data_IF_422360753162
#
_entry.id   IF_422360753162
#
_cell.length_a   1.000
_cell.length_b   1.000
_cell.length_c   1.000
_cell.angle_alpha   90.00
_cell.angle_beta   90.00
_cell.angle_gamma   90.00
#
_symmetry.space_group_name_H-M   'P 1'
#
loop_
_entity.id
_entity.type
_entity.pdbx_description
1 polymer ?
#
# COMPACT_ATOMS: atom_id res chain seq x y z
N UNK A 1 29.18 12.78 -2.99
CA UNK A 1 28.98 12.64 -1.70
C UNK A 1 30.18 11.30 -2.27
N UNK A 2 30.69 10.82 -1.38
CA UNK A 2 31.96 9.70 -1.35
C UNK A 2 31.16 8.78 -1.91
N UNK A 3 32.20 7.89 -3.67
CA UNK A 3 31.91 6.95 -4.24
C UNK A 3 32.54 5.66 -4.05
N UNK A 4 32.54 4.77 -4.35
CA UNK A 4 33.01 3.64 -4.22
C UNK A 4 32.55 2.95 -5.11
N UNK A 5 33.26 1.21 -5.44
CA UNK A 5 32.72 0.64 -6.70
C UNK A 5 32.66 -0.55 -5.90
N UNK A 6 31.99 -1.54 -6.14
CA UNK A 6 31.47 -3.13 -6.15
C UNK A 6 31.61 -3.79 -7.17
N UNK A 7 32.38 -5.09 -7.37
CA UNK A 7 32.16 -6.25 -8.01
C UNK A 7 31.44 -7.36 -7.00
N UNK A 8 30.76 -7.67 -7.75
CA UNK A 8 29.56 -9.10 -7.24
C UNK A 8 29.32 -10.35 -8.72
N UNK A 9 29.46 -11.29 -7.99
CA UNK A 9 28.57 -12.47 -9.36
C UNK A 9 27.36 -11.92 -9.66
N UNK A 10 26.71 -10.97 -8.34
CA UNK A 10 25.32 -11.97 -8.41
C UNK A 10 24.95 -10.40 -7.84
N UNK A 11 23.92 -9.02 -8.39
CA UNK A 11 23.63 -7.92 -7.76
C UNK A 11 21.58 -8.27 -7.41
N UNK A 12 20.95 -8.01 -6.44
CA UNK A 12 20.21 -7.82 -6.28
C UNK A 12 19.32 -6.27 -5.95
N UNK A 13 18.79 -6.01 -6.67
CA UNK A 13 17.96 -4.83 -6.90
C UNK A 13 16.69 -4.67 -5.29
N UNK A 14 16.98 -4.10 -4.19
CA UNK A 14 15.88 -4.39 -3.15
C UNK A 14 15.00 -3.08 -2.37
N UNK A 15 15.24 -1.70 -3.23
CA UNK A 15 14.71 -0.59 -2.87
C UNK A 15 12.98 -0.30 -2.89
N UNK A 16 12.57 -1.48 -3.10
CA UNK A 16 11.00 -1.13 -3.16
C UNK A 16 10.34 -1.01 -4.50
N UNK A 17 8.84 -0.42 -4.49
CA UNK A 17 8.48 -0.19 -5.40
C UNK A 17 8.67 0.79 -6.59
N UNK A 18 9.56 2.33 -5.71
CA UNK A 18 9.51 3.05 -6.48
C UNK A 18 11.00 3.08 -7.13
N UNK A 19 11.99 3.06 -5.81
CA UNK A 19 13.49 3.02 -5.64
C UNK A 19 13.90 2.23 -7.05
N UNK A 20 13.64 0.54 -7.12
CA UNK A 20 13.97 0.19 -8.08
C UNK A 20 14.01 0.27 -9.59
N UNK A 21 12.93 1.18 -9.71
CA UNK A 21 12.80 1.84 -11.42
C UNK A 21 13.73 3.07 -11.24
N UNK A 22 14.04 4.10 -10.80
CA UNK A 22 14.61 5.00 -10.26
C UNK A 22 16.08 4.45 -10.42
N UNK A 23 16.46 3.41 -9.59
CA UNK A 23 18.16 3.10 -10.29
C UNK A 23 18.12 2.97 -11.09
N UNK A 24 17.53 1.82 -12.14
CA UNK A 24 17.09 1.27 -12.79
C UNK A 24 17.52 1.97 -14.17
N UNK A 25 16.65 3.32 -14.18
CA UNK A 25 16.52 4.49 -14.93
C UNK A 25 17.95 5.22 -14.66
N UNK A 26 18.12 5.61 -13.98
CA UNK A 26 19.80 6.48 -13.25
C UNK A 26 20.92 5.44 -14.03
N UNK A 27 20.72 4.61 -14.16
CA UNK A 27 21.69 3.16 -14.70
C UNK A 27 21.59 3.60 -15.77
N UNK A 28 21.04 4.05 -17.03
CA UNK A 28 21.04 4.20 -18.54
C UNK A 28 21.21 5.67 -19.06
N UNK A 29 22.46 5.91 -19.55
CA UNK A 29 22.43 7.41 -20.32
C UNK A 29 22.30 7.48 -22.22
N UNK A 30 20.98 7.72 -22.75
CA UNK A 30 19.93 8.52 -21.70
C UNK A 30 19.03 7.32 -20.85
N UNK A 31 18.25 7.15 -20.14
CA UNK A 31 17.30 6.27 -18.98
C UNK A 31 16.70 5.11 -20.06
N UNK A 32 16.46 5.51 -21.24
CA UNK A 32 15.79 4.47 -22.19
C UNK A 32 16.93 3.44 -22.58
N UNK A 33 17.88 3.60 -22.42
CA UNK A 33 19.28 2.69 -22.29
C UNK A 33 19.49 1.84 -21.52
N UNK A 34 18.70 1.97 -19.82
CA UNK A 34 18.67 1.30 -18.84
C UNK A 34 18.93 0.13 -18.82
N UNK A 35 19.55 -0.98 -17.98
CA UNK A 35 19.71 -1.72 -17.52
C UNK A 35 18.23 -2.58 -17.84
N UNK A 36 17.64 -3.96 -18.21
CA UNK A 36 16.31 -4.06 -18.42
C UNK A 36 14.88 -3.03 -19.05
N UNK A 37 15.58 -1.82 -19.31
CA UNK A 37 14.80 -0.64 -20.12
C UNK A 37 15.12 -1.21 -21.86
N UNK A 38 15.27 -1.65 -22.09
CA UNK A 38 15.37 -1.96 -24.03
C UNK A 38 13.77 -1.89 -24.70
N UNK A 39 12.95 -2.28 -23.61
CA UNK A 39 11.43 -2.10 -24.55
C UNK A 39 10.58 -0.91 -23.59
N UNK A 40 11.18 -0.18 -22.85
CA UNK A 40 10.63 0.83 -22.45
C UNK A 40 10.25 0.28 -20.97
N UNK A 41 10.13 -0.64 -20.62
CA UNK A 41 9.38 -0.65 -19.37
C UNK A 41 9.47 -0.98 -17.94
N UNK A 42 10.78 -0.23 -17.89
CA UNK A 42 10.85 0.43 -16.46
C UNK A 42 10.32 1.39 -16.23
N UNK A 43 9.37 1.36 -14.89
CA UNK A 43 8.69 2.17 -14.51
C UNK A 43 7.82 2.64 -14.49
N UNK A 44 6.82 1.61 -15.59
CA UNK A 44 5.95 1.27 -16.10
C UNK A 44 4.93 0.16 -15.76
N UNK A 45 3.48 0.34 -15.70
CA UNK A 45 2.55 0.08 -14.54
C UNK A 45 2.65 -0.29 -13.43
N UNK A 46 2.86 1.18 -12.88
CA UNK A 46 2.82 1.78 -11.64
C UNK A 46 1.43 1.64 -10.84
N UNK A 47 1.34 0.55 -9.95
CA UNK A 47 -0.30 0.57 -9.18
C UNK A 47 0.19 0.99 -7.79
N UNK A 48 -0.58 1.57 -7.20
CA UNK A 48 -0.76 1.60 -5.76
C UNK A 48 -2.31 1.30 -4.78
N UNK A 49 -2.30 0.96 -4.18
CA UNK A 49 -4.01 1.47 -3.49
C UNK A 49 -4.42 2.35 -3.55
N UNK A 50 -5.73 2.88 -3.84
CA UNK A 50 -6.59 4.22 -3.44
C UNK A 50 -7.03 3.49 -2.26
N UNK A 51 -6.91 4.52 -1.11
CA UNK A 51 -7.24 4.47 0.33
C UNK A 51 -8.64 5.35 0.25
N UNK A 52 -9.91 4.99 0.30
CA UNK A 52 -10.88 6.12 0.83
C UNK A 52 -12.00 5.60 1.80
N UNK A 53 -12.55 6.60 2.46
CA UNK A 53 -13.38 6.42 3.33
C UNK A 53 -14.83 6.73 2.92
N UNK A 54 -15.32 5.46 2.42
CA UNK A 54 -16.12 5.64 1.41
C UNK A 54 -17.63 6.11 2.17
N UNK A 55 -18.11 5.65 3.28
CA UNK A 55 -18.93 6.31 3.86
C UNK A 55 -19.36 5.47 5.59
N UNK A 56 -20.65 5.58 5.55
CA UNK A 56 -20.48 5.00 7.29
C UNK A 56 -21.57 3.67 6.93
N UNK A 57 -20.78 2.45 7.82
CA UNK A 57 -21.59 1.48 8.25
C UNK A 57 -23.35 2.21 9.40
N UNK A 58 -24.62 1.90 9.35
CA UNK A 58 -25.94 1.84 10.41
C UNK A 58 -25.69 0.43 10.61
N UNK A 59 -26.07 0.29 11.66
CA UNK A 59 -26.47 -1.03 11.86
C UNK A 59 -27.82 -0.83 12.48
N UNK A 60 -28.48 -2.00 12.44
CA UNK A 60 -30.29 -1.98 12.69
C UNK A 60 -30.32 -2.02 13.73
N UNK A 61 -29.83 -3.02 14.76
CA UNK A 61 -29.48 -3.17 16.43
C UNK A 61 -27.96 -2.31 16.42
N UNK A 62 -28.66 -1.20 18.08
CA UNK A 62 -27.67 -0.56 18.24
C UNK A 62 -26.46 -1.67 19.27
N UNK A 63 -26.99 -2.52 19.38
CA UNK A 63 -26.58 -3.12 20.69
C UNK A 63 -25.16 -4.12 19.77
N UNK A 64 -25.46 -4.76 18.93
CA UNK A 64 -24.83 -5.30 17.72
C UNK A 64 -23.25 -4.82 18.44
N UNK A 65 -22.06 -5.25 18.82
CA UNK A 65 -20.86 -4.97 18.84
C UNK A 65 -19.63 -5.62 17.76
N UNK A 66 -19.45 -5.31 16.70
CA UNK A 66 -18.25 -5.14 15.81
C UNK A 66 -16.52 -5.55 16.39
N UNK A 67 -16.54 -5.33 17.68
CA UNK A 67 -15.23 -5.63 18.27
C UNK A 67 -14.17 -6.62 17.68
N UNK A 68 -14.58 -7.84 17.42
CA UNK A 68 -14.05 -8.86 16.52
C UNK A 68 -12.89 -8.42 15.31
N UNK A 69 -13.62 -6.87 14.77
CA UNK A 69 -13.24 -6.46 13.75
C UNK A 69 -11.76 -5.53 13.80
N UNK A 70 -11.78 -5.48 15.38
CA UNK A 70 -10.87 -4.71 15.45
C UNK A 70 -9.65 -5.37 15.77
N UNK A 71 -7.99 -4.71 15.54
CA UNK A 71 -7.01 -5.63 15.84
C UNK A 71 -6.47 -6.50 17.04
N UNK A 72 -6.64 -7.74 17.26
CA UNK A 72 -6.67 -8.55 18.16
C UNK A 72 -5.30 -8.76 18.52
N UNK A 73 -4.94 -9.42 19.40
CA UNK A 73 -3.58 -9.79 19.56
C UNK A 73 -3.52 -11.32 18.86
N UNK A 74 -2.51 -11.64 18.53
CA UNK A 74 -2.56 -13.41 17.55
C UNK A 74 -2.63 -13.96 19.23
N UNK A 75 -2.45 -15.34 19.40
CA UNK A 75 -2.60 -16.14 20.12
C UNK A 75 -1.20 -16.53 20.45
N UNK A 76 -0.20 -17.00 21.55
CA UNK A 76 0.49 -17.91 22.03
C UNK A 76 1.77 -17.50 21.87
N UNK A 77 2.23 -16.19 22.51
CA UNK A 77 3.76 -15.96 22.71
C UNK A 77 4.01 -14.74 21.97
N UNK A 78 4.61 -14.03 23.07
CA UNK A 78 4.96 -12.23 22.84
C UNK A 78 4.34 -11.28 22.18
N UNK A 79 4.24 -9.84 22.69
CA UNK A 79 2.91 -9.35 22.51
C UNK A 79 3.15 -8.27 20.82
N UNK A 80 3.83 -8.80 19.92
CA UNK A 80 4.21 -8.21 19.19
C UNK A 80 3.24 -8.23 17.62
N UNK A 81 2.79 -9.25 17.57
CA UNK A 81 0.83 -9.22 16.30
C UNK A 81 -0.04 -9.45 16.37
N UNK A 82 -0.68 -7.95 16.09
CA UNK A 82 -1.91 -8.14 16.02
C UNK A 82 -2.48 -8.38 14.14
N UNK A 83 -4.05 -9.25 14.49
CA UNK A 83 -4.56 -10.13 13.63
C UNK A 83 -6.00 -8.62 13.71
N UNK A 84 -6.21 -8.64 12.05
CA UNK A 84 -7.43 -7.36 12.23
C UNK A 84 -8.09 -8.32 10.68
N UNK A 85 -10.08 -8.37 11.14
CA UNK A 85 -10.57 -9.25 10.10
C UNK A 85 -10.87 -8.17 9.09
N UNK A 86 -11.32 -8.10 7.64
CA UNK A 86 -11.20 -6.80 7.07
C UNK A 86 -12.31 -7.55 5.89
N UNK A 87 -13.46 -6.95 5.27
CA UNK A 87 -14.39 -7.46 4.54
C UNK A 87 -13.85 -7.35 3.37
N UNK A 88 -14.05 -8.29 2.28
CA UNK A 88 -13.54 -8.31 0.89
C UNK A 88 -15.06 -8.93 -0.03
N UNK A 89 -14.99 -8.34 -1.08
CA UNK A 89 -15.92 -9.02 -2.00
C UNK A 89 -15.98 -10.55 -2.14
N UNK A 90 -16.85 -11.27 -2.40
CA UNK A 90 -16.85 -12.65 -2.56
C UNK A 90 -16.23 -12.46 -4.09
N UNK A 91 -15.10 -13.37 -4.48
CA UNK A 91 -14.33 -13.46 -5.72
C UNK A 91 -15.43 -13.58 -6.85
N UNK A 92 -16.23 -14.46 -6.85
CA UNK A 92 -17.24 -14.59 -7.84
C UNK A 92 -18.13 -14.04 -8.07
N UNK A 93 -18.49 -12.99 -7.34
CA UNK A 93 -19.55 -11.73 -7.51
C UNK A 93 -18.67 -10.47 -7.91
N UNK A 94 -17.48 -10.79 -7.64
CA UNK A 94 -16.77 -9.84 -8.11
C UNK A 94 -16.55 -9.31 -9.44
N UNK A 95 -16.12 -10.74 -10.11
CA UNK A 95 -15.81 -11.38 -11.21
C UNK A 95 -17.49 -11.19 -12.66
N UNK A 96 -18.52 -11.28 -11.83
CA UNK A 96 -19.63 -11.16 -12.33
C UNK A 96 -20.14 -9.30 -12.59
N UNK A 97 -19.69 -8.78 -11.71
CA UNK A 97 -20.13 -7.35 -11.45
C UNK A 97 -18.82 -6.68 -11.99
N UNK A 98 -17.59 -7.23 -12.65
CA UNK A 98 -16.61 -6.43 -13.22
C UNK A 98 -15.64 -5.82 -12.45
N UNK A 99 -16.08 -6.04 -11.24
CA UNK A 99 -15.08 -5.35 -10.42
C UNK A 99 -13.77 -5.64 -9.65
N UNK A 100 -12.64 -4.40 -9.72
CA UNK A 100 -12.02 -4.90 -8.08
C UNK A 100 -11.54 -5.64 -6.74
N UNK A 101 -11.38 -6.31 -6.43
CA UNK A 101 -11.93 -6.50 -4.93
C UNK A 101 -11.19 -5.58 -4.45
N UNK A 102 -11.42 -5.32 -2.98
CA UNK A 102 -11.19 -4.05 -1.64
C UNK A 102 -11.41 -5.18 -0.50
N UNK A 103 -10.25 -4.48 0.39
CA UNK A 103 -10.21 -4.90 1.88
C UNK A 103 -10.82 -3.61 2.57
N UNK A 104 -12.23 -4.03 2.83
CA UNK A 104 -12.81 -2.82 3.97
C UNK A 104 -12.58 -2.85 5.09
N UNK A 105 -12.25 -1.66 5.81
CA UNK A 105 -11.98 -2.03 7.59
C UNK A 105 -13.27 -1.17 8.04
N UNK A 106 -13.69 -1.43 9.63
CA UNK A 106 -14.91 -0.96 9.85
C UNK A 106 -13.79 -0.09 11.16
N UNK A 107 -14.42 0.81 11.38
CA UNK A 107 -13.87 1.21 12.77
C UNK A 107 -14.91 2.32 13.75
N UNK A 108 -15.20 2.66 14.81
CA UNK A 108 -15.81 2.26 15.58
C UNK A 108 -16.37 4.08 15.61
N UNK A 109 -17.10 4.32 15.58
CA UNK A 109 -17.33 6.21 15.55
C UNK A 109 -17.79 6.52 17.22
N UNK A 110 -16.99 6.90 17.64
CA UNK A 110 -17.29 7.12 19.04
C UNK A 110 -17.94 8.80 18.90
N UNK A 111 -18.23 9.69 17.75
CA UNK A 111 -18.22 10.81 17.65
C UNK A 111 -19.24 11.26 16.61
N UNK A 112 -20.54 11.59 16.80
CA UNK A 112 -21.69 11.69 15.50
C UNK A 112 -21.26 13.02 14.32
N UNK A 113 -20.76 14.13 15.05
CA UNK A 113 -20.57 15.48 15.04
C UNK A 113 -19.56 15.75 13.58
N UNK A 114 -20.18 16.89 12.51
CA UNK A 114 -19.15 17.31 11.29
C UNK A 114 -17.99 18.25 11.80
N UNK A 115 -17.73 18.60 13.13
CA UNK A 115 -16.83 19.07 13.81
C UNK A 115 -15.83 18.35 13.71
N UNK A 116 -15.74 16.73 13.87
CA UNK A 116 -14.74 15.96 14.24
C UNK A 116 -13.91 15.09 12.51
N UNK A 117 -14.74 15.77 11.02
CA UNK A 117 -13.99 15.38 10.04
C UNK A 117 -13.83 16.42 9.74
N UNK A 118 -13.47 17.47 10.15
CA UNK A 118 -13.13 18.87 9.50
C UNK A 118 -11.50 18.62 9.33
N UNK A 119 -10.30 18.83 8.69
CA UNK A 119 -8.93 18.80 8.70
C UNK A 119 -8.24 19.54 9.91
N UNK A 120 -8.61 20.79 10.25
CA UNK A 120 -8.16 21.30 11.22
C UNK A 120 -8.78 20.62 12.66
N UNK A 121 -9.75 19.88 12.92
CA UNK A 121 -9.79 19.10 14.61
C UNK A 121 -9.00 18.03 13.80
N UNK A 122 -8.94 17.12 13.12
CA UNK A 122 -7.60 16.09 12.58
C UNK A 122 -6.45 16.23 12.86
N UNK A 123 -6.31 18.00 12.38
CA UNK A 123 -5.24 18.28 12.66
C UNK A 123 -4.54 18.21 14.21
N UNK A 124 -5.42 19.08 15.00
CA UNK A 124 -4.93 19.18 16.38
C UNK A 124 -5.40 18.16 17.34
N UNK A 125 -5.97 16.67 16.91
CA UNK A 125 -5.96 14.93 17.67
C UNK A 125 -4.96 14.84 16.99
N UNK A 126 -4.35 15.02 16.00
CA UNK A 126 -2.42 14.54 15.32
C UNK A 126 -1.70 15.27 16.32
N UNK A 127 -1.38 16.21 16.60
CA UNK A 127 -1.13 17.13 16.96
C UNK A 127 -0.94 16.55 18.44
N UNK A 128 -1.87 16.31 19.93
CA UNK A 128 -2.19 16.00 20.48
C UNK A 128 -1.48 14.32 20.83
N UNK A 129 -1.48 13.63 19.68
CA UNK A 129 -1.44 11.69 19.98
C UNK A 129 -0.01 11.98 19.48
N UNK A 130 0.73 13.12 18.94
CA UNK A 130 2.32 13.37 19.09
C UNK A 130 3.26 13.81 19.97
N UNK A 131 2.11 14.81 20.97
CA UNK A 131 2.85 15.08 22.45
C UNK A 131 2.62 14.33 23.24
N UNK A 132 1.73 13.42 23.34
CA UNK A 132 1.26 12.12 24.10
C UNK A 132 1.87 10.86 23.54
N UNK A 133 2.88 10.89 22.57
CA UNK A 133 3.43 9.83 22.55
C UNK A 133 2.94 8.56 21.55
N UNK A 134 1.73 8.96 21.09
CA UNK A 134 0.26 7.63 20.75
C UNK A 134 0.73 8.15 19.18
N UNK A 135 1.48 8.62 18.52
CA UNK A 135 1.87 8.91 16.98
C UNK A 135 3.58 8.82 16.86
N UNK A 136 3.66 8.59 15.79
CA UNK A 136 4.90 8.83 15.24
C UNK A 136 6.04 10.11 15.85
N UNK A 137 6.81 9.89 16.14
CA UNK A 137 7.53 11.28 16.81
C UNK A 137 7.68 12.39 15.22
N UNK A 138 7.40 13.04 15.93
CA UNK A 138 7.79 14.87 14.74
C UNK A 138 7.01 16.07 15.29
N UNK A 139 7.20 16.85 14.01
CA UNK A 139 7.40 18.59 14.89
C UNK A 139 5.47 18.40 14.49
N UNK A 140 5.23 18.99 15.95
CA UNK A 140 3.55 18.90 16.49
C UNK A 140 3.05 20.29 15.77
N UNK A 141 4.02 21.26 16.01
CA UNK A 141 3.64 22.81 15.77
C UNK A 141 2.75 23.26 14.43
N UNK A 142 3.21 22.50 13.58
CA UNK A 142 2.49 22.49 12.12
C UNK A 142 0.98 21.98 12.49
N UNK A 143 0.93 20.77 13.27
CA UNK A 143 -0.65 20.33 13.35
C UNK A 143 -1.52 21.49 14.10
N UNK A 144 -0.69 21.93 14.93
CA UNK A 144 -1.47 22.86 15.75
C UNK A 144 -1.83 24.33 14.59
N UNK A 145 -0.82 25.14 14.07
CA UNK A 145 -0.85 26.25 13.49
C UNK A 145 -1.96 26.27 12.23
N UNK A 146 -2.33 24.53 11.73
CA UNK A 146 -3.87 24.11 10.82
C UNK A 146 -4.37 24.37 11.69
N UNK A 147 -4.43 23.79 12.97
CA UNK A 147 -6.08 23.80 13.78
C UNK A 147 -6.62 25.35 14.37
N UNK A 148 -5.57 26.39 14.54
CA UNK A 148 -5.94 28.05 13.98
C UNK A 148 -6.52 28.29 13.56
N UNK A 149 -6.71 27.29 12.18
CA UNK A 149 -7.37 28.07 10.89
C UNK A 149 -9.21 28.21 11.31
N UNK A 150 -9.65 27.05 12.19
CA UNK A 150 -10.98 26.98 12.38
C UNK A 150 -10.98 26.73 13.76
N UNK A 151 -11.03 27.78 14.85
CA UNK A 151 -10.81 27.44 15.96
C UNK A 151 -12.53 27.03 17.11
N UNK A 152 -13.26 27.34 16.24
CA UNK A 152 -14.22 27.12 16.67
C UNK A 152 -14.93 25.50 16.57
N UNK A 153 -14.47 25.43 15.12
CA UNK A 153 -14.39 23.75 15.10
C UNK A 153 -13.64 22.61 16.37
N UNK A 154 -12.56 23.62 16.23
CA UNK A 154 -11.50 22.55 17.63
C UNK A 154 -12.77 22.81 18.69
N UNK A 155 -13.31 23.87 19.32
CA UNK A 155 -13.86 24.47 20.37
C UNK A 155 -15.19 23.23 20.45
N UNK A 156 -15.84 23.32 19.41
CA UNK A 156 -17.12 22.46 19.20
C UNK A 156 -16.47 21.17 19.28
N UNK A 157 -16.26 20.63 18.96
CA UNK A 157 -15.42 19.51 19.26
C UNK A 157 -14.81 18.96 20.30
N UNK A 158 -13.99 19.75 21.00
CA UNK A 158 -13.88 19.28 22.32
C UNK A 158 -14.41 19.41 23.41
N UNK A 159 -15.31 20.61 23.32
CA UNK A 159 -16.46 20.69 23.90
C UNK A 159 -17.64 19.70 24.01
N UNK A 160 -17.89 19.18 22.98
CA UNK A 160 -18.73 17.59 22.93
C UNK A 160 -17.92 16.56 23.33
N UNK A 161 -16.53 16.54 23.33
CA UNK A 161 -15.72 14.97 23.85
C UNK A 161 -15.93 15.09 25.05
N UNK A 162 -16.06 16.37 26.03
CA UNK A 162 -16.10 16.67 27.14
C UNK A 162 -17.94 16.25 28.01
N UNK A 163 -18.48 16.59 27.29
CA UNK A 163 -19.81 16.60 27.84
C UNK A 163 -20.62 15.89 27.09
N UNK A 164 -20.57 15.07 25.87
CA UNK A 164 -20.96 13.92 25.29
C UNK A 164 -20.60 12.94 25.44
N UNK A 165 -21.51 11.81 26.24
CA UNK A 165 -21.19 10.38 26.83
C UNK A 165 -20.51 10.13 25.58
N UNK A 166 -19.14 8.91 25.91
CA UNK A 166 -18.82 8.24 25.00
C UNK A 166 -19.67 6.85 24.32
N UNK A 167 -20.31 7.21 23.83
CA UNK A 167 -21.75 5.95 24.03
C UNK A 167 -21.51 5.28 22.42
N UNK A 168 -21.42 3.83 22.68
CA UNK A 168 -21.55 3.54 21.24
C UNK A 168 -22.58 3.76 20.51
N UNK A 169 -21.83 4.32 19.30
CA UNK A 169 -22.71 4.47 17.95
C UNK A 169 -23.19 3.69 16.99
N UNK A 170 -24.40 3.29 16.64
CA UNK A 170 -24.77 2.36 15.35
C UNK A 170 -24.04 2.35 14.58
N UNK A 171 -23.25 3.79 14.46
CA UNK A 171 -22.62 3.98 13.14
C UNK A 171 -20.61 3.64 13.56
N UNK A 172 -20.54 3.19 12.28
CA UNK A 172 -18.73 3.07 12.21
C UNK A 172 -18.48 3.35 10.65
N UNK A 173 -17.41 3.59 10.84
CA UNK A 173 -16.67 4.78 9.75
C UNK A 173 -16.17 3.33 8.87
N UNK A 174 -16.45 3.28 7.66
CA UNK A 174 -15.58 2.47 6.55
C UNK A 174 -14.62 2.89 6.54
N UNK A 175 -13.37 2.58 6.23
CA UNK A 175 -12.15 2.54 5.08
C UNK A 175 -11.63 1.15 4.23
N UNK A 176 -11.85 1.65 3.12
CA UNK A 176 -11.52 0.58 2.14
C UNK A 176 -10.66 0.76 1.45
N UNK A 177 -9.65 0.00 1.41
CA UNK A 177 -8.70 -0.03 0.13
C UNK A 177 -8.92 -0.99 -1.21
N UNK A 178 -8.98 -0.47 -2.10
CA UNK A 178 -9.40 -1.01 -3.51
C UNK A 178 -7.73 -1.75 -4.41
N UNK A 179 -8.17 -2.41 -4.64
CA UNK A 179 -7.83 -3.04 -6.21
C UNK A 179 -7.58 -2.18 -7.00
N UNK A 180 -6.54 -2.15 -7.66
CA UNK A 180 -6.72 -1.18 -9.04
C UNK A 180 -5.55 -1.68 -10.42
N UNK A 181 -6.79 -1.68 -11.38
CA UNK A 181 -6.15 -2.02 -12.83
C UNK A 181 -4.51 -2.00 -12.86
N UNK A 182 -3.81 -2.79 -13.23
CA UNK A 182 -2.28 -2.30 -13.33
C UNK A 182 -2.29 -1.61 -15.25
N UNK A 183 -1.99 -0.14 -15.33
CA UNK A 183 -1.83 0.14 -16.34
C UNK A 183 -0.87 0.92 -17.08
N UNK A 184 -0.70 1.08 -17.83
CA UNK A 184 0.59 0.94 -19.01
C UNK A 184 1.36 2.07 -18.94
N UNK A 185 -0.27 3.36 -18.71
CA UNK A 185 0.35 5.06 -18.76
C UNK A 185 0.69 5.32 -16.96
N UNK A 186 0.54 4.40 -16.62
CA UNK A 186 0.75 4.66 -14.74
C UNK A 186 2.71 4.79 -14.86
N UNK A 187 3.28 5.31 -14.64
CA UNK A 187 4.67 5.24 -14.46
C UNK A 187 5.47 5.79 -13.54
N UNK A 188 6.81 5.19 -13.01
CA UNK A 188 7.63 6.30 -12.44
C UNK A 188 8.82 6.50 -13.63
N UNK A 189 9.01 8.01 -13.13
CA UNK A 189 10.24 8.31 -14.30
C UNK A 189 11.14 9.27 -13.99
N UNK A 190 12.47 9.83 -14.51
CA UNK A 190 13.68 10.39 -13.51
C UNK A 190 12.14 11.94 -13.72
N UNK A 191 12.23 12.85 -12.89
CA UNK A 191 12.05 14.26 -12.57
C UNK A 191 13.05 15.05 -12.75
N UNK A 192 12.76 16.30 -12.94
CA UNK A 192 13.60 17.62 -12.95
C UNK A 192 13.98 18.33 -11.46
N UNK A 193 13.83 17.69 -10.60
CA UNK A 193 14.58 17.88 -9.53
C UNK A 193 15.77 16.75 -8.98
N UNK A 194 16.57 17.68 -8.29
CA UNK A 194 17.80 16.76 -7.90
C UNK A 194 17.49 16.34 -6.17
N UNK A 195 17.97 15.09 -5.92
CA UNK A 195 18.23 14.86 -4.34
C UNK A 195 19.36 15.07 -3.75
N UNK A 196 19.45 15.39 -2.60
CA UNK A 196 20.77 15.34 -1.78
C UNK A 196 22.53 14.85 -2.04
N UNK A 197 22.07 13.88 -3.16
CA UNK A 197 23.33 12.93 -4.01
C UNK A 197 23.31 14.14 -5.22
N UNK A 198 22.78 14.73 -5.45
CA UNK A 198 22.70 15.33 -7.04
C UNK A 198 22.19 14.46 -8.29
N UNK A 199 21.41 13.41 -8.03
CA UNK A 199 20.35 12.54 -8.84
C UNK A 199 19.30 12.90 -9.11
N UNK A 200 18.78 12.85 -10.17
CA UNK A 200 17.64 12.94 -10.55
C UNK A 200 16.24 12.47 -9.56
N UNK A 201 15.27 12.88 -9.36
CA UNK A 201 14.34 12.91 -8.09
C UNK A 201 13.15 11.58 -8.84
N UNK A 202 12.43 10.69 -8.21
CA UNK A 202 11.21 10.07 -8.99
C UNK A 202 10.38 10.92 -9.45
N UNK A 203 9.69 11.20 -10.56
CA UNK A 203 8.53 11.41 -10.92
C UNK A 203 7.83 10.39 -10.90
N UNK A 204 6.05 10.63 -10.40
CA UNK A 204 5.37 9.80 -10.05
C UNK A 204 4.09 10.73 -10.88
N UNK A 205 3.88 9.20 -12.16
CA UNK A 205 2.60 9.92 -12.74
C UNK A 205 1.73 8.59 -12.63
N UNK A 206 0.72 9.22 -11.84
CA UNK A 206 -0.35 7.46 -11.19
C UNK A 206 -1.48 8.65 -11.85
N UNK A 207 -2.72 7.59 -12.50
CA UNK A 207 -4.20 8.10 -13.02
C UNK A 207 -5.33 6.94 -12.04
N UNK A 208 -5.75 7.48 -11.29
CA UNK A 208 -7.73 6.58 -11.74
C UNK A 208 -8.03 6.45 -12.78
N UNK A 209 -8.61 5.35 -13.50
CA UNK A 209 -9.45 5.16 -14.68
C UNK A 209 -11.01 5.69 -14.15
N UNK A 210 -11.51 6.06 -14.70
CA UNK A 210 -13.29 5.94 -15.06
C UNK A 210 -13.46 4.70 -14.50
N UNK A 211 -13.25 3.42 -14.90
CA UNK A 211 -13.08 1.97 -14.26
C UNK A 211 -13.11 1.17 -13.33
N UNK A 212 -11.66 2.28 -12.58
CA UNK A 212 -11.28 2.09 -11.07
C UNK A 212 -12.59 2.82 -10.54
N UNK A 213 -12.33 3.78 -10.42
CA UNK A 213 -13.72 4.92 -9.90
C UNK A 213 -15.03 4.01 -9.77
N UNK A 214 -15.33 3.58 -11.00
CA UNK A 214 -17.05 2.80 -11.60
C UNK A 214 -16.60 1.18 -10.11
N UNK A 215 -15.11 0.99 -10.32
CA UNK A 215 -15.67 -0.59 -9.49
C UNK A 215 -15.53 -0.24 -8.12
N UNK A 216 -14.48 1.03 -7.13
CA UNK A 216 -14.70 1.40 -6.12
C UNK A 216 -15.71 1.32 -5.66
N UNK A 217 -17.07 2.74 -6.46
CA UNK A 217 -18.38 2.87 -6.15
C UNK A 217 -18.94 1.28 -6.34
N UNK A 218 -19.09 0.99 -7.02
CA UNK A 218 -19.96 -0.35 -7.47
C UNK A 218 -19.25 -1.22 -6.71
N UNK A 219 -18.20 -1.75 -5.72
CA UNK A 219 -17.77 -2.92 -4.80
C UNK A 219 -18.74 -2.37 -3.51
N UNK A 220 -18.60 -0.75 -3.13
CA UNK A 220 -19.02 -0.47 -1.61
C UNK A 220 -20.80 -0.31 -2.03
N UNK A 221 -21.47 -0.47 -3.09
CA UNK A 221 -23.10 -0.49 -3.39
C UNK A 221 -23.51 -2.03 -3.13
N UNK A 222 -22.50 -2.76 -3.21
CA UNK A 222 -21.77 -4.57 -3.40
C UNK A 222 -21.93 -4.63 -1.80
N UNK A 223 -21.38 -3.99 -0.66
CA UNK A 223 -21.37 -4.34 0.50
C UNK A 223 -22.61 -3.67 0.73
N UNK A 224 -23.08 -2.78 0.44
CA UNK A 224 -24.39 -2.28 1.32
C UNK A 224 -25.07 -3.32 1.04
N UNK A 225 -25.69 -3.64 -0.26
CA UNK A 225 -26.72 -4.74 -0.52
C UNK A 225 -26.12 -6.30 0.38
N UNK A 226 -25.02 -6.33 0.54
CA UNK A 226 -25.18 -7.66 1.36
C UNK A 226 -25.33 -6.60 2.65
N UNK A 227 -24.79 -5.87 3.21
CA UNK A 227 -25.35 -6.40 4.57
C UNK A 227 -26.98 -5.68 4.86
N UNK A 228 -27.51 -5.32 4.17
CA UNK A 228 -29.04 -5.37 4.03
C UNK A 228 -30.13 -6.55 3.90
N UNK A 229 -29.37 -7.32 3.33
CA UNK A 229 -29.98 -8.36 2.92
C UNK A 229 -29.84 -9.13 4.26
N UNK A 230 -28.41 -9.24 4.86
CA UNK A 230 -28.82 -9.69 6.03
C UNK A 230 -28.88 -9.44 7.32
N UNK A 231 -30.10 -8.29 6.85
CA UNK A 231 -31.00 -7.61 8.32
C UNK A 231 -30.01 -6.87 9.42
N UNK A 232 -28.48 -6.75 8.68
CA UNK A 232 -27.31 -6.28 9.77
C UNK A 232 -27.56 -4.47 9.91
N UNK A 233 -28.58 -3.90 8.96
CA UNK A 233 -28.74 -2.51 8.51
C UNK A 233 -28.43 -2.21 7.43
N UNK A 234 -27.85 -0.58 6.84
CA UNK A 234 -27.21 0.03 5.55
C UNK A 234 -25.73 0.43 5.66
N UNK A 235 -24.97 0.62 5.00
CA UNK A 235 -24.09 1.75 4.10
C UNK A 235 -24.44 2.69 3.81
N UNK A 236 -24.24 4.45 4.86
CA UNK A 236 -24.53 5.51 4.01
C UNK A 236 -22.94 5.59 3.48
N UNK A 237 -23.46 5.51 1.89
CA UNK A 237 -22.19 6.09 0.72
C UNK A 237 -22.04 8.07 0.98
N UNK A 238 -20.80 8.01 1.48
CA UNK A 238 -20.45 9.63 1.28
C UNK A 238 -20.70 10.17 -0.04
N UNK A 239 -20.63 9.45 -0.91
CA UNK A 239 -20.83 9.88 -2.68
C UNK A 239 -21.19 8.60 -3.30
N UNK A 240 -22.55 8.72 -3.41
CA UNK A 240 -23.45 7.96 -3.90
C UNK A 240 -22.81 7.79 -5.32
N UNK A 241 -22.73 8.98 -6.13
CA UNK A 241 -22.95 8.72 -7.92
C UNK A 241 -21.99 9.91 -8.28
N UNK A 242 -20.83 10.30 -7.78
CA UNK A 242 -20.23 11.35 -8.37
C UNK A 242 -18.60 10.96 -7.84
N UNK A 243 -17.91 10.67 -9.24
CA UNK A 243 -16.79 10.15 -9.49
C UNK A 243 -15.75 11.25 -9.68
N UNK A 244 -15.75 12.38 -9.35
CA UNK A 244 -14.85 13.28 -8.84
C UNK A 244 -14.81 12.89 -7.51
N UNK A 245 -15.67 13.08 -6.41
CA UNK A 245 -15.45 13.23 -5.11
C UNK A 245 -15.22 11.89 -4.68
N UNK A 246 -14.94 10.68 -5.27
CA UNK A 246 -14.48 9.48 -5.79
C UNK A 246 -13.02 9.86 -5.38
N UNK A 247 -12.56 10.43 -6.75
CA UNK A 247 -11.40 10.32 -7.15
C UNK A 247 -10.47 11.53 -6.49
N UNK A 248 -11.21 12.50 -5.55
CA UNK A 248 -10.69 13.47 -4.70
C UNK A 248 -10.68 13.25 -3.23
N UNK A 249 -11.28 11.93 -2.77
CA UNK A 249 -11.13 11.25 -1.31
C UNK A 249 -10.41 10.28 -1.48
N UNK A 250 -9.87 9.89 -3.00
CA UNK A 250 -8.87 8.82 -2.53
C UNK A 250 -7.63 9.23 -2.43
N UNK A 251 -6.75 8.41 -1.42
CA UNK A 251 -5.26 8.88 -1.07
C UNK A 251 -4.19 7.82 -1.67
N UNK A 252 -3.29 7.63 -1.84
CA UNK A 252 -1.99 7.06 -1.79
C UNK A 252 -2.21 6.10 -0.63
N UNK A 253 -1.89 4.71 -0.93
CA UNK A 253 -1.79 3.59 0.17
C UNK A 253 -0.45 3.13 0.88
N UNK A 254 0.45 3.81 0.14
CA UNK A 254 1.76 3.35 0.75
C UNK A 254 2.32 1.60 0.78
N UNK A 255 1.71 1.66 -0.47
CA UNK A 255 1.74 -0.12 -1.44
C UNK A 255 2.39 0.29 -2.83
N UNK A 256 3.24 0.67 -2.86
CA UNK A 256 3.71 1.03 -4.68
C UNK A 256 4.51 0.13 -4.96
N UNK A 257 4.21 -0.70 -6.80
CA UNK A 257 3.90 -1.67 -6.99
C UNK A 257 4.07 -1.24 -8.53
N UNK A 258 4.75 -2.61 -8.96
CA UNK A 258 4.47 -3.00 -10.35
C UNK A 258 5.71 -2.40 -11.57
N UNK A 259 6.52 -1.60 -10.48
CA UNK A 259 7.42 -0.66 -11.56
C UNK A 259 8.41 -0.95 -12.48
N UNK A 260 8.83 -2.60 -11.88
CA UNK A 260 9.72 -3.74 -12.62
C UNK A 260 9.20 -4.73 -12.84
N UNK A 261 7.65 -4.72 -13.58
CA UNK A 261 7.20 -6.29 -13.29
C UNK A 261 7.60 -7.27 -13.73
N UNK A 262 6.95 -8.42 -12.99
CA UNK A 262 7.96 -9.87 -13.77
C UNK A 262 6.45 -10.18 -14.69
N UNK A 263 7.25 -11.24 -15.61
CA UNK A 263 6.41 -11.33 -16.63
C UNK A 263 7.21 -12.73 -17.72
N UNK A 264 7.04 -13.70 -17.90
CA UNK A 264 7.92 -14.44 -18.77
C UNK A 264 8.52 -14.13 -20.12
N UNK A 265 7.17 -13.30 -21.00
CA UNK A 265 8.05 -12.70 -21.71
C UNK A 265 8.52 -11.11 -21.47
N UNK A 266 9.79 -11.10 -21.91
CA UNK A 266 10.49 -10.04 -22.08
C UNK A 266 9.85 -8.47 -22.72
N UNK A 267 8.55 -8.94 -23.64
CA UNK A 267 7.87 -7.62 -23.93
C UNK A 267 6.39 -7.11 -23.47
N UNK A 268 6.41 -7.69 -22.08
CA UNK A 268 6.08 -7.75 -21.26
C UNK A 268 6.35 -7.66 -19.62
N UNK A 269 7.52 -7.81 -19.08
CA UNK A 269 8.19 -7.38 -17.82
C UNK A 269 9.57 -6.77 -18.12
N UNK A 270 9.75 -6.46 -17.15
CA UNK A 270 10.76 -6.04 -16.86
C UNK A 270 12.00 -7.16 -16.56
N UNK A 271 11.50 -8.02 -15.43
CA UNK A 271 12.05 -9.24 -14.70
C UNK A 271 11.56 -10.74 -15.43
N UNK A 272 12.09 -11.75 -15.27
CA UNK A 272 11.52 -13.42 -15.61
C UNK A 272 10.92 -13.59 -14.30
N UNK A 273 10.23 -15.16 -14.47
CA UNK A 273 9.48 -15.57 -13.14
C UNK A 273 10.35 -15.66 -12.12
N UNK A 274 12.13 -15.97 -12.25
CA UNK A 274 12.53 -15.96 -11.25
C UNK A 274 13.22 -14.28 -10.43
N UNK A 275 12.49 -13.74 -10.87
CA UNK A 275 12.98 -11.50 -10.92
C UNK A 275 14.40 -11.26 -11.33
N UNK A 276 14.71 -12.15 -12.13
CA UNK A 276 15.93 -11.77 -12.90
C UNK A 276 15.78 -10.34 -13.90
N UNK A 277 16.50 -9.67 -14.43
CA UNK A 277 16.15 -8.79 -15.35
C UNK A 277 16.11 -9.40 -16.81
N UNK A 278 15.63 -9.36 -17.47
CA UNK A 278 15.36 -10.02 -19.10
C UNK A 278 16.72 -9.25 -19.62
N UNK A 279 17.34 -9.86 -20.36
CA UNK A 279 18.82 -9.95 -21.20
C UNK A 279 19.87 -9.50 -20.28
N UNK A 280 19.64 -9.75 -19.03
CA UNK A 280 20.72 -9.66 -18.33
C UNK A 280 21.46 -10.88 -16.60
N UNK A 281 22.31 -11.40 -17.49
CA UNK A 281 22.39 -12.59 -16.59
C UNK A 281 22.68 -12.60 -15.17
N UNK A 282 23.40 -11.69 -14.39
CA UNK A 282 23.33 -11.21 -13.08
C UNK A 282 22.82 -10.08 -12.07
N UNK A 283 21.53 -9.65 -12.38
CA UNK A 283 20.88 -8.93 -12.22
C UNK A 283 19.67 -8.96 -11.92
N UNK A 284 19.34 -8.93 -10.07
CA UNK A 284 18.16 -9.22 -10.33
C UNK A 284 16.79 -8.41 -9.41
N UNK A 285 15.83 -8.33 -9.30
CA UNK A 285 14.99 -7.58 -8.41
C UNK A 285 13.92 -8.16 -7.54
N UNK A 286 13.94 -7.15 -6.08
CA UNK A 286 13.55 -7.76 -5.39
C UNK A 286 12.21 -6.68 -4.67
N UNK A 287 11.55 -6.88 -3.98
CA UNK A 287 10.28 -6.06 -3.46
C UNK A 287 8.88 -5.93 -4.26
N UNK A 288 8.33 -5.35 -3.88
CA UNK A 288 6.46 -4.92 -4.56
C UNK A 288 7.03 -4.56 -6.17
N UNK A 289 7.71 -4.17 -6.60
CA UNK A 289 8.10 -3.27 -8.04
C UNK A 289 8.18 -4.49 -8.90
N UNK A 290 8.25 -5.53 -8.92
CA UNK A 290 8.23 -7.07 -9.51
C UNK A 290 6.57 -7.52 -9.57
N UNK A 291 5.54 -6.87 -8.56
CA UNK A 291 4.05 -7.52 -8.75
C UNK A 291 3.94 -7.20 -10.28
N UNK A 292 2.90 -7.89 -10.91
CA UNK A 292 2.42 -8.25 -12.01
C UNK A 292 0.98 -7.27 -11.82
N UNK A 293 0.39 -7.25 -10.71
CA UNK A 293 -0.52 -6.34 -9.90
C UNK A 293 -0.99 -6.14 -8.24
N UNK A 294 -1.62 -5.22 -8.17
CA UNK A 294 -1.49 -4.48 -7.22
C UNK A 294 -2.53 -5.84 -5.52
N UNK A 295 -3.05 -6.67 -6.33
CA UNK A 295 -3.77 -7.08 -5.50
C UNK A 295 -4.42 -6.25 -4.62
N UNK A 296 -5.62 -6.98 -3.27
CA UNK A 296 -6.22 -5.90 -2.42
C UNK A 296 -6.10 -6.04 -1.24
N UNK A 297 -5.00 -6.45 -0.99
CA UNK A 297 -4.39 -6.58 0.57
C UNK A 297 -3.32 -5.91 0.94
N UNK A 298 -2.34 -6.06 2.33
CA UNK A 298 -0.89 -4.88 2.29
C UNK A 298 -0.28 -6.66 1.32
N UNK A 299 0.63 -6.26 0.91
CA UNK A 299 2.14 -6.42 0.18
C UNK A 299 2.81 -7.01 0.68
N UNK A 300 2.85 -6.83 2.15
CA UNK A 300 4.52 -7.37 2.53
C UNK A 300 4.66 -8.53 2.99
N UNK A 301 3.98 -9.22 3.25
CA UNK A 301 3.70 -11.17 3.30
C UNK A 301 4.24 -11.16 1.91
N UNK A 302 4.05 -11.36 0.83
CA UNK A 302 3.99 -11.49 -0.67
C UNK A 302 5.14 -11.15 -0.99
N UNK A 303 6.05 -9.69 -0.67
CA UNK A 303 6.95 -9.39 -0.47
C UNK A 303 8.22 -10.09 0.12
N UNK A 304 7.91 -10.83 0.96
CA UNK A 304 9.05 -11.78 1.99
C UNK A 304 9.22 -12.92 1.01
N UNK A 305 7.49 -13.40 0.83
CA UNK A 305 7.61 -14.81 0.35
C UNK A 305 8.38 -14.96 -0.93
N UNK A 306 8.24 -13.92 -2.02
CA UNK A 306 9.14 -13.68 -2.98
C UNK A 306 10.65 -13.33 -2.84
N UNK A 307 11.02 -13.04 -1.46
CA UNK A 307 12.45 -12.71 -1.75
C UNK A 307 12.61 -14.03 -0.98
N UNK A 308 12.04 -14.74 0.04
CA UNK A 308 12.50 -16.45 0.27
C UNK A 308 13.23 -16.79 -1.00
N UNK A 309 11.81 -16.88 -1.61
CA UNK A 309 11.68 -17.49 -3.28
C UNK A 309 13.25 -17.29 -3.89
N UNK A 310 13.71 -16.08 -4.28
CA UNK A 310 14.80 -15.46 -4.85
C UNK A 310 15.95 -16.32 -4.45
N UNK A 311 16.07 -15.89 -2.73
CA UNK A 311 17.07 -16.46 -1.74
C UNK A 311 17.36 -17.93 -2.28
N UNK A 312 16.21 -18.52 -2.53
CA UNK A 312 16.65 -20.13 -2.46
C UNK A 312 16.73 -20.49 -4.18
N UNK A 313 16.70 -19.44 -5.20
CA UNK A 313 17.09 -19.60 -6.12
C UNK A 313 18.33 -19.37 -6.70
N UNK A 314 18.69 -18.30 -5.86
CA UNK A 314 20.41 -17.78 -6.35
C UNK A 314 20.97 -18.95 -5.05
N UNK A 315 20.35 -19.27 -4.23
CA UNK A 315 21.32 -20.39 -3.98
C UNK A 315 21.30 -21.71 -4.52
N UNK A 316 20.44 -22.05 -4.80
CA UNK A 316 20.77 -23.09 -6.24
C UNK A 316 21.07 -23.34 -7.21
N UNK A 317 21.58 -21.38 -7.98
CA UNK A 317 22.61 -21.58 -8.90
C UNK A 317 23.38 -21.04 -8.31
N UNK A 318 24.20 -20.70 -7.36
CA UNK A 318 25.13 -20.63 -6.69
C UNK A 318 25.91 -22.10 -6.58
N UNK A 319 24.77 -23.22 -5.86
CA UNK A 319 25.48 -24.43 -5.59
C UNK A 319 25.58 -25.31 -7.20
N UNK A 320 25.26 -24.79 -8.25
CA UNK A 320 25.28 -25.65 -9.47
C UNK A 320 26.83 -25.10 -10.01
N UNK A 321 27.17 -24.20 -9.32
CA UNK A 321 28.32 -23.62 -9.98
C UNK A 321 29.61 -23.93 -9.25
N UNK A 322 30.49 -24.77 -9.16
CA UNK A 322 32.03 -24.92 -8.17
C UNK A 322 32.66 -24.46 -9.08
N UNK A 323 32.78 -23.09 -9.11
CA UNK A 323 34.08 -22.40 -9.51
C UNK A 323 34.38 -21.23 -8.72
N UNK A 324 34.28 -21.37 -7.60
CA UNK A 324 34.66 -21.17 -5.67
C UNK A 324 36.01 -21.93 -5.93
N UNK A 325 36.80 -22.45 -6.26
CA UNK A 325 37.97 -22.22 -5.76
C UNK A 325 38.60 -21.81 -4.99
N UNK A 326 38.22 -22.76 -3.25
CA UNK A 326 38.62 -22.27 -1.71
C UNK A 326 38.46 -22.70 -0.69
N UNK A 327 36.85 -23.15 -0.69
CA UNK A 327 36.24 -23.69 0.43
C UNK A 327 35.52 -24.49 0.16
N UNK A 328 36.64 -25.84 1.22
CA UNK A 328 36.15 -27.27 1.81
C UNK A 328 34.91 -27.11 2.09
N UNK A 329 34.20 -28.09 2.05
CA UNK A 329 32.31 -28.47 2.62
C UNK A 329 32.68 -28.24 4.27
N UNK A 330 34.29 -29.11 4.65
CA UNK A 330 34.56 -29.43 6.38
C UNK A 330 34.56 -28.11 6.78
N UNK A 331 34.19 -26.60 6.44
CA UNK A 331 35.09 -25.98 7.06
C UNK A 331 33.44 -24.98 7.70
N UNK A 332 32.40 -25.72 7.44
CA UNK A 332 30.96 -24.68 7.52
C UNK A 332 30.62 -25.31 8.99
N UNK A 333 30.13 -24.03 10.12
CA UNK A 333 29.38 -25.12 11.20
C UNK A 333 28.03 -25.42 11.29
N UNK A 334 27.79 -26.65 11.52
CA UNK A 334 27.08 -27.63 11.54
C UNK A 334 26.14 -26.67 12.65
N UNK A 335 24.67 -26.13 12.15
CA UNK A 335 23.86 -25.53 13.26
C UNK A 335 23.97 -26.28 14.59
N UNK A 336 23.74 -25.55 15.95
CA UNK A 336 23.05 -26.64 16.34
C UNK A 336 21.60 -27.54 17.18
N UNK A 337 21.76 -28.63 17.03
CA UNK A 337 19.86 -28.83 17.13
C UNK A 337 19.30 -28.47 18.44
#
# INVERSE_FOLDING_TARGET
GRAFTVQAPHFVLAAGGIENARLLLLSGDPPDRAPGNSRGLVGRYFTEHPFVDPGVLVLADPGLRLDRYFPQPATGGEPAARVRCAWSLDPTAAEREGVGNAACFVYPRYESHEAFATAEVKAFLEGVAKLTGKAVPGNATRYFARALRAPHHVAVAMLRKAVVPNRPSPRWRLRAMFATASRFENRVTLGPSQDRLGRACARIEWRLSDHDLWSMRRGMQLVDQAVRRAALGHVALAFPDDASAWRAAACGGKHQMGTTRMHPDPAQGVVDENARVHGIGNLFVAGSSVFPSSGYVNPTLTIVALAIRLADHLRGAVWRNPRVEGVRPEEIPTRPQ
#
